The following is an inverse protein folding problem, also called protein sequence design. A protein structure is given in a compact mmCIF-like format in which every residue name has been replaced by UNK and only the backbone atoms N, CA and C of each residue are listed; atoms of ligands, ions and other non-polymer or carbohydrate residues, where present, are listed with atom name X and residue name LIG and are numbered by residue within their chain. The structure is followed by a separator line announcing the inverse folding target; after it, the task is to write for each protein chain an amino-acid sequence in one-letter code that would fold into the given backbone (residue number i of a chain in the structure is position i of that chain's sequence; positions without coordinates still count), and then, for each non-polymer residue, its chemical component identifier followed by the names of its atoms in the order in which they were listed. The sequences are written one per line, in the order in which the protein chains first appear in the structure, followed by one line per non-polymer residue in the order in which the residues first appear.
data_IF_527312215841
#
_entry.id   IF_527312215841
#
_cell.length_a   1.000
_cell.length_b   1.000
_cell.length_c   1.000
_cell.angle_alpha   90.00
_cell.angle_beta   90.00
_cell.angle_gamma   90.00
#
_symmetry.space_group_name_H-M   'P 1'
#
loop_
_entity.id
_entity.type
_entity.pdbx_description
1 polymer ?
#
# COMPACT_ATOMS: atom_id res chain seq x y z
N UNK A 1 1.53 35.40 -10.57
CA UNK A 1 0.53 36.76 -10.79
C UNK A 1 -0.97 36.25 -10.72
N UNK A 2 -1.78 36.58 -9.78
CA UNK A 2 -2.98 35.44 -9.51
C UNK A 2 -3.78 36.77 -10.33
N UNK A 3 -5.06 35.91 -11.31
CA UNK A 3 -5.69 36.39 -11.97
C UNK A 3 -6.73 37.68 -10.87
N UNK A 4 -7.38 38.72 -11.72
CA UNK A 4 -7.48 39.57 -10.42
C UNK A 4 -9.36 39.27 -10.25
N UNK A 5 -9.82 38.36 -11.11
CA UNK A 5 -11.22 37.60 -11.04
C UNK A 5 -11.64 36.50 -10.43
N UNK A 6 -10.44 35.40 -9.72
CA UNK A 6 -10.53 34.22 -9.23
C UNK A 6 -11.66 34.69 -8.23
N UNK A 7 -12.92 33.71 -8.68
CA UNK A 7 -14.13 33.49 -7.03
C UNK A 7 -13.45 32.74 -5.95
N UNK A 8 -14.18 33.75 -4.93
CA UNK A 8 -13.34 33.24 -3.17
C UNK A 8 -13.74 31.44 -3.20
N UNK A 9 -12.28 31.09 -2.94
CA UNK A 9 -12.01 29.66 -2.96
C UNK A 9 -11.09 28.96 -4.24
N UNK A 10 -10.86 29.69 -5.04
CA UNK A 10 -10.35 28.99 -6.23
C UNK A 10 -9.22 29.40 -6.09
N UNK A 11 -8.37 29.92 -5.69
CA UNK A 11 -7.12 30.68 -5.11
C UNK A 11 -6.75 29.42 -4.33
N UNK A 12 -7.15 28.64 -3.87
CA UNK A 12 -6.52 27.27 -2.94
C UNK A 12 -6.08 26.23 -3.90
N UNK A 13 -7.02 26.38 -5.21
CA UNK A 13 -6.75 25.38 -5.97
C UNK A 13 -5.65 25.67 -7.03
N UNK A 14 -5.48 26.93 -7.47
CA UNK A 14 -4.18 27.16 -8.07
C UNK A 14 -2.75 26.47 -8.01
N UNK A 15 -2.86 27.15 -6.16
CA UNK A 15 -1.72 26.33 -5.42
C UNK A 15 -1.51 25.47 -4.87
N UNK A 16 -2.52 24.59 -4.86
CA UNK A 16 -2.16 23.12 -4.76
C UNK A 16 -3.08 21.77 -5.87
N UNK A 17 -2.34 22.03 -6.83
CA UNK A 17 -2.67 20.86 -7.88
C UNK A 17 -2.50 19.39 -7.93
N UNK A 18 -2.23 19.04 -7.32
CA UNK A 18 -2.23 18.15 -6.83
C UNK A 18 -3.01 17.24 -5.91
N UNK A 19 -3.53 18.07 -4.89
CA UNK A 19 -4.35 17.65 -3.98
C UNK A 19 -5.57 17.16 -4.36
N UNK A 20 -5.71 17.45 -5.65
CA UNK A 20 -7.62 17.28 -5.90
C UNK A 20 -7.55 15.78 -7.02
N UNK A 21 -6.68 15.28 -6.76
CA UNK A 21 -6.23 14.28 -7.94
C UNK A 21 -6.04 13.08 -6.84
N UNK A 22 -6.35 11.99 -7.46
CA UNK A 22 -6.33 10.23 -6.83
C UNK A 22 -5.06 10.33 -6.52
N UNK A 23 -4.32 9.62 -5.67
CA UNK A 23 -3.00 9.20 -5.52
C UNK A 23 -2.96 7.62 -5.40
N UNK A 24 -2.14 6.82 -6.18
CA UNK A 24 -1.57 5.51 -5.68
C UNK A 24 -0.37 5.57 -5.78
N UNK A 25 -0.17 4.18 -4.49
CA UNK A 25 1.50 4.02 -4.89
C UNK A 25 1.73 2.68 -5.89
N UNK A 26 3.09 2.75 -6.43
CA UNK A 26 3.16 1.56 -7.52
C UNK A 26 4.61 1.01 -7.08
N UNK A 27 4.38 0.02 -7.46
CA UNK A 27 5.39 -0.94 -6.88
C UNK A 27 6.00 -1.88 -7.72
N UNK A 28 7.28 -2.02 -8.44
CA UNK A 28 8.00 -2.60 -8.73
C UNK A 28 7.75 -4.51 -8.09
N UNK A 29 7.71 -4.99 -9.06
CA UNK A 29 7.76 -6.88 -8.76
C UNK A 29 8.23 -7.20 -9.60
N UNK A 30 9.44 -8.08 -9.77
CA UNK A 30 10.21 -9.07 -10.95
C UNK A 30 9.98 -9.93 -11.81
N UNK A 31 8.44 -10.76 -11.12
CA UNK A 31 7.72 -11.59 -11.86
C UNK A 31 5.77 -11.06 -11.06
N UNK A 32 4.95 -10.54 -12.49
CA UNK A 32 4.08 -10.34 -12.00
C UNK A 32 3.05 -11.62 -11.80
N UNK A 33 3.29 -12.77 -12.28
CA UNK A 33 2.77 -13.69 -12.22
C UNK A 33 2.84 -14.23 -10.59
N UNK A 34 4.18 -14.34 -10.20
CA UNK A 34 3.96 -14.09 -8.88
C UNK A 34 3.69 -13.47 -8.21
N UNK A 35 3.42 -12.05 -8.44
CA UNK A 35 2.92 -11.10 -7.65
C UNK A 35 1.69 -11.12 -7.53
N UNK A 36 0.90 -11.71 -8.58
CA UNK A 36 -0.53 -12.22 -8.34
C UNK A 36 -0.78 -13.30 -7.58
N UNK A 37 -0.25 -14.30 -7.36
CA UNK A 37 -0.17 -15.08 -6.28
C UNK A 37 0.00 -14.45 -4.83
N UNK A 38 0.75 -13.78 -4.69
CA UNK A 38 1.05 -13.13 -3.12
C UNK A 38 -0.37 -11.63 -3.29
N UNK A 39 -0.09 -11.05 -4.28
CA UNK A 39 -1.52 -9.58 -4.01
C UNK A 39 -2.73 -10.10 -3.55
N UNK A 40 -3.25 -11.10 -4.65
CA UNK A 40 -4.65 -11.64 -4.72
C UNK A 40 -4.89 -13.02 -3.96
N UNK A 41 -3.49 -14.24 -3.87
CA UNK A 41 -3.96 -14.79 -2.89
C UNK A 41 -3.77 -14.92 -1.62
N UNK A 42 -2.78 -14.29 -1.54
CA UNK A 42 -2.13 -14.06 0.35
C UNK A 42 -3.06 -12.65 0.72
N UNK A 43 -2.89 -12.09 -0.02
CA UNK A 43 -3.47 -10.75 0.59
C UNK A 43 -4.95 -10.27 0.44
N UNK A 44 -5.39 -11.41 -0.28
CA UNK A 44 -6.75 -10.72 -0.78
C UNK A 44 -7.04 -9.70 -1.58
N UNK A 45 -6.06 -9.03 -2.27
CA UNK A 45 -6.93 -7.92 -2.89
C UNK A 45 -7.08 -8.03 -4.38
N UNK A 46 -8.48 -7.22 -4.77
CA UNK A 46 -9.52 -7.66 -5.75
C UNK A 46 -8.75 -6.47 -6.92
N UNK A 47 -8.16 -7.58 -8.44
CA UNK A 47 -7.72 -6.78 -9.68
C UNK A 47 -9.29 -6.10 -10.11
N UNK A 48 -8.44 -4.65 -10.69
CA UNK A 48 -9.84 -3.44 -11.37
C UNK A 48 -9.50 -4.64 -13.03
N UNK A 49 -10.97 -5.29 -13.30
CA UNK A 49 -11.07 -5.71 -14.92
C UNK A 49 -11.75 -5.25 -15.75
N UNK A 50 -12.17 -3.57 -15.21
CA UNK A 50 -13.11 -3.15 -16.50
C UNK A 50 -12.65 -1.76 -15.91
N UNK A 51 -13.08 -0.64 -16.75
CA UNK A 51 -12.92 0.62 -16.77
C UNK A 51 -12.47 1.31 -17.62
N UNK A 52 -12.22 3.22 -17.48
CA UNK A 52 -11.25 3.46 -18.95
C UNK A 52 -9.91 2.57 -19.26
N UNK A 53 -9.30 2.12 -17.77
CA UNK A 53 -7.74 1.64 -17.74
C UNK A 53 -7.95 -0.09 -17.71
N UNK A 54 -9.13 -0.37 -18.39
CA UNK A 54 -8.57 -1.66 -19.09
C UNK A 54 -7.89 -2.30 -20.07
N UNK A 55 -7.53 -1.23 -20.71
CA UNK A 55 -5.67 -1.01 -21.05
C UNK A 55 -4.71 -1.13 -20.39
N UNK A 56 -4.49 -2.18 -19.03
CA UNK A 56 -3.55 -2.52 -17.99
C UNK A 56 -2.76 -3.37 -19.17
N UNK A 57 -1.51 -3.05 -19.08
CA UNK A 57 -0.42 -3.51 -20.38
C UNK A 57 0.32 -4.64 -19.00
N UNK A 58 0.60 -5.86 -20.41
CA UNK A 58 0.65 -7.07 -19.86
C UNK A 58 2.27 -6.67 -19.16
N UNK A 59 1.94 -7.47 -17.77
CA UNK A 59 2.86 -7.73 -16.51
C UNK A 59 2.30 -6.06 -15.74
N UNK A 60 1.34 -5.67 -15.70
CA UNK A 60 0.84 -4.69 -14.45
C UNK A 60 -0.39 -5.15 -14.04
N UNK A 61 -0.62 -4.89 -13.20
CA UNK A 61 -2.31 -5.00 -11.84
C UNK A 61 -2.76 -3.74 -11.03
N UNK A 62 -3.43 -3.51 -11.32
CA UNK A 62 -4.39 -2.03 -10.34
C UNK A 62 -5.09 -2.89 -9.29
N UNK A 63 -4.98 -2.76 -8.20
CA UNK A 63 -5.44 -3.26 -7.06
C UNK A 63 -6.26 -2.53 -6.04
N UNK A 64 -7.67 -2.50 -5.94
CA UNK A 64 -8.30 -1.58 -5.17
C UNK A 64 -8.36 -1.50 -3.42
N UNK A 65 -8.43 -1.01 -2.93
CA UNK A 65 -8.28 -1.03 -1.23
C UNK A 65 -9.40 0.22 -0.79
N UNK A 66 -10.16 0.03 0.29
CA UNK A 66 -10.77 1.20 0.89
C UNK A 66 -11.90 1.52 -0.26
N UNK A 67 -12.25 1.01 -0.63
CA UNK A 67 -13.02 1.18 -1.91
C UNK A 67 -12.63 1.85 -2.96
N UNK A 68 -11.55 1.90 -3.47
CA UNK A 68 -10.78 2.81 -3.92
C UNK A 68 -9.07 2.31 -4.64
N UNK A 69 -9.12 2.96 -6.01
CA UNK A 69 -7.61 2.53 -6.63
C UNK A 69 -6.78 2.78 -5.50
N UNK A 70 -5.61 1.94 -5.26
CA UNK A 70 -4.55 2.17 -4.60
C UNK A 70 -3.64 1.78 -4.57
N UNK A 71 -3.35 0.63 -5.28
CA UNK A 71 -1.83 0.41 -6.05
C UNK A 71 -1.84 0.03 -7.29
N UNK A 72 -1.05 0.70 -7.67
CA UNK A 72 -0.62 -0.02 -9.29
C UNK A 72 0.77 -1.02 -8.69
N UNK A 73 0.60 -2.59 -9.44
CA UNK A 73 1.72 -3.14 -9.46
C UNK A 73 2.25 -3.79 -10.96
N UNK A 74 3.39 -3.30 -11.05
CA UNK A 74 4.25 -3.51 -12.42
C UNK A 74 5.54 -4.23 -12.27
N UNK A 75 5.91 -5.21 -13.58
CA UNK A 75 6.89 -6.10 -13.68
C UNK A 75 8.12 -5.15 -14.05
N UNK A 76 9.18 -4.82 -13.15
CA UNK A 76 10.55 -4.22 -13.58
C UNK A 76 11.78 -4.45 -12.28
N UNK A 77 12.92 -4.50 -13.32
CA UNK A 77 14.09 -4.88 -13.04
C UNK A 77 13.95 -4.04 -11.41
N UNK A 78 13.57 -2.56 -11.73
CA UNK A 78 13.83 -2.30 -10.83
C UNK A 78 13.24 -2.38 -8.75
N UNK A 79 12.46 -3.66 -8.92
CA UNK A 79 11.84 -4.23 -8.03
C UNK A 79 12.77 -4.56 -6.73
N UNK A 80 12.04 -4.37 -5.23
CA UNK A 80 12.69 -4.85 -4.19
C UNK A 80 14.31 -3.72 -3.71
N UNK A 81 14.70 -3.20 -4.82
CA UNK A 81 15.52 -2.57 -3.81
C UNK A 81 15.61 -1.37 -3.11
N UNK A 82 14.51 -1.03 -2.12
CA UNK A 82 14.45 -0.24 -1.67
C UNK A 82 13.81 -0.76 -0.15
N UNK A 83 14.62 -0.60 1.03
CA UNK A 83 14.27 -1.21 2.19
C UNK A 83 13.01 0.28 3.37
N UNK A 84 12.57 0.74 2.66
CA UNK A 84 11.31 2.04 2.64
C UNK A 84 10.18 1.27 3.02
N UNK A 85 9.36 1.49 4.12
CA UNK A 85 8.15 1.22 3.70
C UNK A 85 7.43 2.01 2.24
N UNK A 86 7.14 1.21 1.77
CA UNK A 86 6.30 1.32 0.33
C UNK A 86 4.81 2.36 0.13
N UNK A 87 3.63 1.42 1.44
CA UNK A 87 2.70 1.62 1.46
C UNK A 87 1.79 0.93 2.87
N UNK A 88 0.75 1.77 3.73
CA UNK A 88 1.26 1.37 4.91
C UNK A 88 -1.05 1.27 4.71
N UNK A 89 -1.37 -0.01 5.29
CA UNK A 89 -2.80 -0.23 5.57
C UNK A 89 -3.14 0.38 6.99
N UNK A 90 -4.25 1.18 7.22
CA UNK A 90 -4.87 1.70 8.41
C UNK A 90 -5.70 0.91 8.34
N UNK A 91 -5.97 -0.61 9.27
CA UNK A 91 -6.86 -1.30 9.98
C UNK A 91 -7.41 -0.79 11.51
N UNK A 92 -8.86 -2.05 11.54
CA UNK A 92 -9.20 -1.09 13.01
C UNK A 92 -8.41 -2.72 13.77
N UNK A 93 -8.57 -3.85 13.47
CA UNK A 93 -8.28 -4.67 14.58
C UNK A 93 -6.89 -5.42 14.23
N UNK A 94 -5.26 -5.06 14.15
CA UNK A 94 -4.08 -5.32 13.92
C UNK A 94 -4.11 -6.72 14.51
N UNK A 95 -4.60 -7.55 15.10
CA UNK A 95 -4.20 -8.62 15.74
C UNK A 95 -4.87 -9.60 14.76
N UNK A 96 -5.98 -9.09 14.32
CA UNK A 96 -6.92 -10.03 13.63
C UNK A 96 -6.28 -10.27 12.07
N UNK A 97 -6.08 -9.00 11.77
CA UNK A 97 -5.07 -9.01 10.33
C UNK A 97 -4.03 -9.56 10.45
N UNK A 98 -2.72 -9.50 10.91
CA UNK A 98 -1.94 -9.85 11.16
C UNK A 98 -2.13 -11.65 11.21
N UNK A 99 -3.34 -12.04 11.97
CA UNK A 99 -3.47 -13.79 12.39
C UNK A 99 -4.02 -13.84 10.52
N UNK A 100 -4.70 -13.19 10.41
CA UNK A 100 -5.09 -13.87 9.08
C UNK A 100 -4.06 -13.71 7.67
N UNK A 101 -2.95 -12.61 7.86
CA UNK A 101 -2.19 -12.81 6.93
C UNK A 101 -1.50 -13.90 7.29
N UNK A 102 -0.78 -14.19 8.31
CA UNK A 102 0.11 -15.51 8.83
C UNK A 102 -0.84 -16.98 8.11
N UNK A 103 -1.76 -16.95 8.93
CA UNK A 103 -2.63 -18.17 8.04
C UNK A 103 -2.85 -18.18 6.50
N UNK A 104 -2.46 -16.85 5.52
CA UNK A 104 -2.17 -16.55 4.25
C UNK A 104 -0.74 -17.58 3.84
N UNK A 105 -0.07 -17.41 4.81
CA UNK A 105 1.47 -17.62 4.41
C UNK A 105 2.29 -16.42 4.48
N UNK A 106 1.88 -14.93 4.77
CA UNK A 106 2.65 -13.92 4.92
C UNK A 106 3.50 -13.98 6.15
N UNK A 107 4.39 -13.49 6.16
CA UNK A 107 5.59 -13.66 7.49
C UNK A 107 5.69 -12.14 8.15
N UNK A 108 5.63 -11.80 9.05
CA UNK A 108 5.93 -10.68 9.98
C UNK A 108 7.19 -10.23 10.22
N UNK A 109 8.08 -9.23 9.39
CA UNK A 109 9.07 -9.02 9.99
C UNK A 109 8.68 -8.48 11.31
N UNK A 110 10.48 -9.14 11.93
CA UNK A 110 10.91 -8.61 13.07
C UNK A 110 12.04 -7.68 13.32
N UNK A 111 12.36 -6.74 13.31
CA UNK A 111 13.32 -5.59 13.16
C UNK A 111 13.99 -5.80 14.56
N UNK A 112 15.36 -6.23 14.56
CA UNK A 112 16.14 -6.21 16.16
C UNK A 112 16.35 -5.17 17.00
N UNK A 113 15.63 -3.53 16.06
CA UNK A 113 15.75 -2.89 17.24
C UNK A 113 14.77 -2.91 17.97
N UNK A 114 13.85 -3.28 17.44
CA UNK A 114 12.17 -2.99 17.80
C UNK A 114 11.54 -3.76 18.90
N UNK A 115 11.11 -3.22 19.45
CA UNK A 115 10.23 -4.47 20.74
C UNK A 115 9.05 -4.62 20.12
N UNK A 116 8.90 -6.42 19.57
CA UNK A 116 7.64 -7.02 19.10
C UNK A 116 6.96 -7.71 19.68
N UNK A 117 5.93 -7.71 20.26
CA UNK A 117 5.03 -8.85 20.75
C UNK A 117 4.72 -10.50 20.23
N UNK A 118 4.11 -10.92 20.70
CA UNK A 118 4.01 -12.42 20.57
C UNK A 118 3.47 -12.70 18.89
N UNK A 119 2.81 -11.82 18.19
CA UNK A 119 2.44 -11.78 17.15
C UNK A 119 3.53 -10.65 15.78
N UNK A 120 4.45 -10.15 16.51
CA UNK A 120 5.36 -9.25 15.98
C UNK A 120 4.81 -8.11 16.01
N UNK A 121 3.72 -7.60 16.48
CA UNK A 121 3.28 -6.21 16.55
C UNK A 121 4.23 -5.50 17.47
N UNK A 122 4.73 -3.98 16.67
CA UNK A 122 5.51 -3.17 17.80
C UNK A 122 4.07 -2.04 18.34
N UNK A 123 4.08 -1.23 19.67
CA UNK A 123 3.37 -0.42 20.02
C UNK A 123 4.38 0.69 19.56
N UNK A 124 3.74 1.74 19.34
CA UNK A 124 4.44 2.89 18.82
C UNK A 124 4.23 4.13 20.49
N UNK A 125 5.40 4.71 20.31
CA UNK A 125 5.17 5.94 20.79
C UNK A 125 4.04 7.01 20.85
N UNK A 126 3.46 7.39 21.39
CA UNK A 126 2.12 8.34 21.67
C UNK A 126 0.97 7.42 21.29
N UNK A 127 1.03 6.37 21.01
CA UNK A 127 -0.10 5.31 20.79
C UNK A 127 -0.15 4.65 19.48
N UNK A 128 -1.05 3.93 19.01
CA UNK A 128 -0.83 2.81 17.96
C UNK A 128 0.08 1.75 18.15
N UNK A 129 -0.32 0.87 16.76
CA UNK A 129 0.43 -0.61 16.87
C UNK A 129 0.64 -0.52 15.25
N UNK A 130 2.16 -0.87 15.12
CA UNK A 130 2.30 -1.38 13.81
C UNK A 130 2.65 -2.36 13.78
N UNK A 131 3.02 -3.34 12.03
CA UNK A 131 3.59 -4.65 11.92
C UNK A 131 4.11 -4.49 10.49
N UNK A 132 5.07 -4.76 10.16
CA UNK A 132 5.36 -4.87 8.54
C UNK A 132 5.72 -6.73 8.56
N UNK A 133 5.30 -6.39 6.66
CA UNK A 133 5.54 -7.49 6.04
C UNK A 133 6.16 -6.92 4.67
N UNK A 134 6.49 -7.94 4.04
CA UNK A 134 6.97 -8.32 2.65
C UNK A 134 6.49 -8.73 1.50
N UNK A 135 6.64 -8.55 0.36
CA UNK A 135 6.47 -9.25 -0.81
C UNK A 135 7.50 -10.29 -0.86
N UNK A 136 7.02 -10.98 -2.37
CA UNK A 136 8.09 -11.52 -2.62
C UNK A 136 9.62 -11.27 -3.14
N UNK A 137 9.79 -10.12 -3.54
CA UNK A 137 10.39 -9.23 -4.18
C UNK A 137 11.44 -8.66 -2.86
N UNK A 138 11.01 -8.29 -1.87
CA UNK A 138 11.04 -7.90 -1.06
C UNK A 138 10.78 -6.25 -0.08
N UNK A 139 9.70 -5.91 -1.56
CA UNK A 139 8.78 -4.64 -1.11
C UNK A 139 8.14 -4.79 0.68
N UNK A 140 8.77 -3.66 1.38
CA UNK A 140 8.32 -3.94 2.16
C UNK A 140 6.81 -2.86 2.38
N UNK A 141 5.92 -3.38 3.14
CA UNK A 141 4.76 -2.97 3.79
C UNK A 141 4.10 -2.39 5.21
N UNK A 142 3.59 -1.66 5.16
CA UNK A 142 2.64 -2.22 7.07
C UNK A 142 1.63 -1.99 7.35
N UNK A 143 1.28 -2.65 8.32
CA UNK A 143 -0.14 -1.92 9.05
C UNK A 143 -0.16 -1.81 10.03
N UNK A 144 -0.94 -0.59 10.30
CA UNK A 144 -1.28 0.37 11.46
C UNK A 144 -2.54 0.55 12.10
N UNK A 145 -2.40 0.45 12.98
CA UNK A 145 -3.86 0.51 14.07
C UNK A 145 -3.69 1.46 14.90
N UNK A 146 -4.52 2.38 14.75
CA UNK A 146 -4.70 3.42 16.22
C UNK A 146 -5.23 2.53 17.59
N UNK A 147 -5.06 2.91 19.04
CA UNK A 147 -5.59 2.22 19.79
C UNK A 147 -6.70 2.58 20.20
#
# INVERSE_FOLDING_TARGET
MLPRNAPPGSVRQWFMPLSRYDLRASIAVSDIQRAIGFYEGKLGLQALHSGPSAQIPDGSRIYGCGGRLALNVYQSVTAGKSPATLATWYVDDIDQIVDELVSSGVEIIRYDQLDHDARGITARAGGGRIAWFQDPDGNTFALEADV
#
